data_IF_537709262098
#
_entry.id   IF_537709262098
#
_cell.length_a   1.000
_cell.length_b   1.000
_cell.length_c   1.000
_cell.angle_alpha   90.00
_cell.angle_beta   90.00
_cell.angle_gamma   90.00
#
_symmetry.space_group_name_H-M   'P 1'
#
loop_
_entity.id
_entity.type
_entity.pdbx_description
1 polymer ?
#
# COMPACT_ATOMS: atom_id res chain seq x y z
N UNK A 1 18.13 35.68 -12.87
CA UNK A 1 17.26 35.80 -11.80
C UNK A 1 16.47 34.42 -11.81
N UNK A 2 16.82 33.23 -10.95
CA UNK A 2 16.33 32.18 -11.33
C UNK A 2 15.16 31.87 -10.17
N UNK A 3 13.56 31.59 -10.81
CA UNK A 3 12.76 30.99 -10.41
C UNK A 3 12.80 30.29 -9.54
N UNK A 4 12.61 30.75 -8.18
CA UNK A 4 12.68 29.45 -7.21
C UNK A 4 11.31 28.90 -6.85
N UNK A 5 11.45 27.94 -7.65
CA UNK A 5 10.30 26.44 -7.17
C UNK A 5 10.13 26.13 -5.63
N UNK A 6 9.06 27.08 -5.18
CA UNK A 6 8.68 27.31 -3.86
C UNK A 6 7.43 25.86 -3.66
N UNK A 7 7.95 24.69 -3.05
CA UNK A 7 7.29 23.34 -2.92
C UNK A 7 6.31 23.93 -2.34
N UNK A 8 5.08 24.56 -2.36
CA UNK A 8 4.11 24.70 -1.07
C UNK A 8 3.83 23.72 -0.07
N UNK A 9 3.54 23.57 0.66
CA UNK A 9 2.76 22.68 1.41
C UNK A 9 1.69 23.09 1.95
N UNK A 10 0.75 22.55 1.56
CA UNK A 10 -1.05 23.23 1.71
C UNK A 10 -1.58 22.65 3.15
N UNK A 11 -1.85 23.28 3.70
CA UNK A 11 -2.87 22.76 4.85
C UNK A 11 -4.30 23.38 4.48
N UNK A 12 -5.14 21.86 4.52
CA UNK A 12 -6.72 22.96 4.36
C UNK A 12 -7.33 21.88 5.62
N UNK A 13 -8.51 22.88 6.05
CA UNK A 13 -9.11 22.84 6.88
C UNK A 13 -10.65 23.29 5.99
N UNK A 14 -11.71 22.57 5.74
CA UNK A 14 -12.48 23.35 4.67
C UNK A 14 -12.17 24.22 3.86
N UNK A 15 -12.37 25.97 4.77
CA UNK A 15 -12.38 27.13 3.50
C UNK A 15 -11.35 27.97 4.12
N UNK A 16 -9.97 27.08 5.16
CA UNK A 16 -9.21 27.58 6.07
C UNK A 16 -8.10 26.73 4.57
N UNK A 17 -7.53 28.01 4.21
CA UNK A 17 -6.18 27.15 3.38
C UNK A 17 -4.86 28.20 3.67
N UNK A 18 -3.75 27.19 3.91
CA UNK A 18 -2.70 27.65 4.18
C UNK A 18 -1.67 27.35 3.65
N UNK A 19 -0.30 28.43 3.31
CA UNK A 19 0.05 27.92 2.23
C UNK A 19 1.62 28.13 2.95
N UNK A 20 2.44 26.75 3.28
CA UNK A 20 3.84 27.17 3.85
C UNK A 20 4.84 26.90 3.03
N UNK A 21 5.78 28.05 2.79
CA UNK A 21 7.34 27.70 1.89
C UNK A 21 7.97 26.77 2.42
N UNK A 22 8.43 25.72 1.64
CA UNK A 22 9.35 24.97 2.10
C UNK A 22 10.55 24.99 1.80
N UNK A 23 11.50 24.71 2.63
CA UNK A 23 13.25 24.91 2.22
C UNK A 23 13.67 24.27 0.86
N UNK A 24 14.80 24.89 0.24
CA UNK A 24 15.04 24.40 -1.43
C UNK A 24 15.80 23.33 -1.36
N UNK A 25 16.12 22.15 -0.52
CA UNK A 25 16.61 21.15 0.21
C UNK A 25 15.37 20.15 0.16
N UNK A 26 13.95 20.56 0.28
CA UNK A 26 12.96 19.76 0.46
C UNK A 26 12.58 19.09 1.87
N UNK A 27 14.09 19.83 3.07
CA UNK A 27 13.90 18.55 4.07
C UNK A 27 13.00 19.81 5.36
N UNK A 28 13.17 20.73 5.29
CA UNK A 28 12.19 21.57 6.53
C UNK A 28 11.48 22.51 5.96
N UNK A 29 10.49 23.48 6.96
CA UNK A 29 10.00 24.67 7.01
C UNK A 29 10.65 25.27 7.83
N UNK A 30 10.25 26.61 7.14
CA UNK A 30 11.28 27.79 8.03
C UNK A 30 10.33 28.79 8.12
N UNK A 31 9.70 29.44 9.17
CA UNK A 31 9.07 30.47 9.31
C UNK A 31 9.13 31.60 10.07
N UNK A 32 9.38 32.90 9.90
CA UNK A 32 9.26 33.83 10.95
C UNK A 32 8.26 33.82 11.72
N UNK A 33 8.62 34.60 12.84
CA UNK A 33 7.49 35.07 13.70
C UNK A 33 6.40 36.06 13.24
N UNK A 34 6.51 36.92 12.35
CA UNK A 34 5.48 37.68 11.25
C UNK A 34 4.27 36.28 10.39
N UNK A 35 5.40 35.66 9.65
CA UNK A 35 4.73 34.40 8.88
C UNK A 35 3.73 33.48 9.72
N UNK A 36 4.02 33.09 10.52
CA UNK A 36 3.72 32.39 12.05
C UNK A 36 2.28 33.49 12.57
N UNK A 37 2.43 34.03 12.62
CA UNK A 37 1.47 35.23 13.08
C UNK A 37 -0.10 35.40 11.94
N UNK A 38 0.48 35.68 10.33
CA UNK A 38 -0.06 35.45 9.52
C UNK A 38 -1.02 33.90 9.67
N UNK A 39 -0.29 32.64 9.98
CA UNK A 39 -0.82 31.30 9.38
C UNK A 39 -1.70 30.83 10.90
N UNK A 40 -1.20 31.31 12.19
CA UNK A 40 -2.71 31.17 13.19
C UNK A 40 -3.27 32.23 13.63
N UNK A 41 -3.18 33.21 12.47
CA UNK A 41 -4.20 34.22 12.57
C UNK A 41 -4.20 34.55 14.38
N UNK A 42 -2.81 35.42 14.61
CA UNK A 42 -2.70 36.03 15.90
C UNK A 42 -1.09 37.10 15.70
N UNK A 43 -1.35 37.99 16.59
CA UNK A 43 -0.28 38.95 16.38
C UNK A 43 0.72 38.84 17.02
N UNK A 44 2.16 38.69 16.34
CA UNK A 44 3.09 38.60 16.14
C UNK A 44 3.65 38.36 18.26
N UNK A 45 3.69 39.04 18.93
CA UNK A 45 4.17 39.66 19.78
C UNK A 45 3.47 38.08 20.95
N UNK A 46 2.14 37.89 20.42
CA UNK A 46 1.92 36.64 21.01
C UNK A 46 2.55 35.51 20.38
N UNK A 47 2.65 35.43 19.23
CA UNK A 47 3.48 34.32 18.77
C UNK A 47 5.06 34.16 19.08
N UNK A 48 5.81 35.64 19.25
CA UNK A 48 6.74 35.35 20.14
C UNK A 48 7.05 35.28 21.70
N UNK A 49 6.04 34.97 22.21
CA UNK A 49 5.88 34.29 23.62
C UNK A 49 5.19 33.39 23.40
N UNK A 50 5.02 32.50 22.59
CA UNK A 50 4.63 31.68 22.38
C UNK A 50 6.10 30.54 21.87
N UNK A 51 6.48 31.03 21.35
CA UNK A 51 8.15 30.84 20.74
C UNK A 51 8.70 30.59 21.60
N UNK A 52 9.10 31.37 22.57
CA UNK A 52 10.11 32.24 23.98
C UNK A 52 9.67 30.45 24.96
N UNK A 53 8.29 30.50 25.41
CA UNK A 53 7.65 29.72 25.87
C UNK A 53 7.80 27.99 25.43
N UNK A 54 8.65 27.64 23.94
CA UNK A 54 8.87 26.48 23.87
C UNK A 54 10.20 26.38 23.63
N UNK A 55 11.10 27.19 23.87
CA UNK A 55 12.54 27.19 24.04
C UNK A 55 12.79 27.17 25.90
N UNK A 56 11.89 27.97 25.95
CA UNK A 56 12.13 27.76 27.82
C UNK A 56 12.11 26.60 28.18
N UNK A 57 10.50 25.81 27.80
CA UNK A 57 10.17 24.40 28.42
C UNK A 57 11.02 23.32 27.59
N UNK A 58 12.55 23.37 26.86
CA UNK A 58 13.34 22.91 26.32
C UNK A 58 12.97 21.81 25.72
N UNK A 59 10.93 22.23 24.95
CA UNK A 59 10.70 21.40 24.27
C UNK A 59 11.65 21.44 22.73
N UNK A 60 11.85 22.05 22.63
CA UNK A 60 12.69 21.78 21.02
C UNK A 60 14.41 22.95 21.42
N UNK A 61 15.06 22.17 20.97
CA UNK A 61 16.59 23.04 21.27
C UNK A 61 16.79 24.27 20.21
N UNK A 62 16.90 25.45 20.80
CA UNK A 62 17.26 26.59 20.30
C UNK A 62 18.08 26.48 19.25
N UNK A 63 19.02 25.78 19.22
CA UNK A 63 20.56 26.04 18.60
C UNK A 63 20.25 25.78 17.18
N UNK A 64 19.39 24.72 17.15
CA UNK A 64 19.01 24.01 15.75
C UNK A 64 17.71 24.07 15.00
N UNK A 65 16.54 24.81 15.67
CA UNK A 65 15.53 25.16 15.18
C UNK A 65 15.48 27.14 15.00
N UNK A 66 16.56 27.57 14.96
CA UNK A 66 16.96 28.86 14.44
C UNK A 66 17.86 29.22 13.69
N UNK A 67 17.27 30.19 12.51
CA UNK A 67 18.59 30.74 12.11
C UNK A 67 18.16 32.27 11.37
N UNK A 68 19.03 33.17 11.36
CA UNK A 68 18.73 34.40 11.03
C UNK A 68 19.24 34.82 9.18
N UNK A 69 17.94 35.08 8.54
CA UNK A 69 18.33 35.47 7.46
C UNK A 69 18.29 36.63 6.86
N UNK A 70 19.14 37.14 6.00
CA UNK A 70 18.66 38.61 5.22
C UNK A 70 16.97 38.67 4.41
N UNK A 71 16.44 39.31 4.39
CA UNK A 71 15.08 39.91 3.89
C UNK A 71 15.81 40.67 3.15
N UNK A 72 14.94 41.05 1.83
CA UNK A 72 14.72 42.10 1.26
C UNK A 72 13.75 43.36 1.31
N UNK A 73 14.46 44.26 1.73
CA UNK A 73 13.61 45.48 2.57
C UNK A 73 13.46 45.67 3.78
N UNK A 74 14.27 44.64 4.21
CA UNK A 74 14.86 44.58 5.71
C UNK A 74 16.08 44.64 6.69
N UNK A 75 16.38 45.63 7.16
CA UNK A 75 17.73 45.90 7.39
C UNK A 75 18.80 45.31 8.49
N UNK A 76 17.82 44.65 8.91
CA UNK A 76 18.61 43.87 9.69
C UNK A 76 17.91 42.04 9.39
N UNK A 77 19.07 41.05 9.69
CA UNK A 77 18.49 39.72 9.91
C UNK A 77 17.35 39.63 10.70
N UNK A 78 16.34 38.67 9.39
CA UNK A 78 15.09 38.06 10.79
C UNK A 78 15.27 36.65 10.80
N UNK A 79 14.79 36.36 12.10
CA UNK A 79 14.84 35.19 12.77
C UNK A 79 13.44 33.83 11.98
N UNK A 80 14.13 32.91 11.64
CA UNK A 80 13.40 32.31 11.13
C UNK A 80 13.34 30.86 11.94
N UNK A 81 12.15 29.95 12.26
CA UNK A 81 12.24 28.88 12.83
C UNK A 81 11.58 27.57 12.46
N UNK A 82 12.27 26.50 12.93
CA UNK A 82 12.23 25.29 12.09
C UNK A 82 10.50 24.81 12.05
N UNK A 83 10.28 23.73 11.36
CA UNK A 83 8.92 22.71 11.67
C UNK A 83 8.41 22.64 12.84
N UNK A 84 9.54 22.16 13.76
CA UNK A 84 9.05 21.61 15.46
C UNK A 84 8.82 22.92 15.89
N UNK A 85 9.28 24.47 15.56
CA UNK A 85 8.90 25.19 16.88
C UNK A 85 7.28 25.85 15.82
N UNK A 86 7.40 25.41 14.89
CA UNK A 86 5.80 25.56 14.22
C UNK A 86 5.33 25.13 14.30
N UNK A 87 5.05 23.24 14.79
CA UNK A 87 4.21 22.47 15.36
C UNK A 87 4.27 23.03 16.83
N UNK A 88 5.00 22.93 17.81
CA UNK A 88 5.22 23.20 19.24
C UNK A 88 4.31 24.48 19.13
N UNK A 89 3.85 25.54 18.85
CA UNK A 89 3.45 26.84 18.83
C UNK A 89 1.98 26.53 18.03
N UNK A 90 1.89 26.01 17.05
CA UNK A 90 0.74 25.67 16.82
C UNK A 90 -0.23 24.72 17.97
N UNK A 91 -0.01 23.85 18.37
CA UNK A 91 -0.23 23.42 19.55
C UNK A 91 -0.83 24.22 20.83
N UNK A 92 -0.38 25.27 20.67
CA UNK A 92 -0.51 26.13 22.11
C UNK A 92 -1.36 27.33 21.77
N UNK A 93 -0.87 27.83 20.25
CA UNK A 93 -2.02 29.07 19.73
C UNK A 93 -3.22 28.71 20.59
N UNK A 94 -4.26 29.52 20.97
CA UNK A 94 -5.80 29.61 21.06
C UNK A 94 -6.15 30.60 19.86
N UNK A 95 -6.44 29.70 18.12
CA UNK A 95 -7.23 30.53 17.33
C UNK A 95 -7.96 29.53 16.76
N UNK A 96 -8.97 30.04 15.91
CA UNK A 96 -9.72 29.37 14.66
C UNK A 96 -8.69 28.45 13.70
N UNK A 97 -7.75 29.15 13.45
CA UNK A 97 -6.67 28.47 12.60
C UNK A 97 -6.17 27.37 13.54
N UNK A 98 -5.72 27.79 14.59
CA UNK A 98 -4.58 27.09 16.13
C UNK A 98 -5.64 25.63 15.53
N UNK A 99 -6.67 26.10 16.24
CA UNK A 99 -7.70 24.17 15.81
C UNK A 99 -7.98 23.65 14.81
N UNK A 100 -7.81 24.13 13.72
CA UNK A 100 -7.92 23.84 12.36
C UNK A 100 -6.37 22.89 12.12
N UNK A 101 -5.31 23.91 12.51
CA UNK A 101 -3.88 23.24 12.28
C UNK A 101 -4.10 22.03 13.07
N UNK A 102 -4.47 22.13 14.56
CA UNK A 102 -4.21 20.85 15.67
C UNK A 102 -5.14 19.65 15.11
N UNK A 103 -6.55 19.64 14.38
CA UNK A 103 -7.44 19.12 13.86
C UNK A 103 -6.45 18.40 12.88
N UNK A 104 -5.79 19.00 11.78
CA UNK A 104 -5.42 17.98 10.37
C UNK A 104 -4.11 17.95 10.82
N UNK A 105 -3.06 18.21 11.93
CA UNK A 105 -1.85 17.65 12.25
C UNK A 105 -2.44 16.09 13.11
N UNK A 106 -3.45 16.09 13.84
CA UNK A 106 -3.66 14.92 14.59
C UNK A 106 -4.79 13.85 13.33
N UNK A 107 -5.22 14.74 12.25
CA UNK A 107 -5.95 13.10 11.00
C UNK A 107 -4.50 12.49 10.52
N UNK A 108 -3.24 13.38 9.82
CA UNK A 108 -1.98 12.74 10.01
C UNK A 108 -1.24 11.95 10.67
N UNK A 109 -1.18 12.17 11.94
CA UNK A 109 -0.81 11.27 12.77
C UNK A 109 -1.76 10.04 12.84
N UNK A 110 -2.93 10.33 13.24
CA UNK A 110 -3.89 8.82 13.11
C UNK A 110 -3.87 8.25 11.90
N UNK A 111 -3.54 9.19 10.10
CA UNK A 111 -3.63 8.06 9.46
C UNK A 111 -2.19 7.47 9.25
N UNK A 112 -1.23 8.09 9.75
CA UNK A 112 0.39 7.20 9.97
C UNK A 112 0.30 5.83 10.78
N UNK A 113 0.04 6.07 12.11
CA UNK A 113 -0.48 5.58 13.35
C UNK A 113 -1.49 4.34 12.71
N UNK A 114 -2.37 4.32 11.90
CA UNK A 114 -3.62 3.41 12.19
C UNK A 114 -2.99 2.83 10.68
N UNK A 115 -2.84 3.48 9.55
CA UNK A 115 -2.31 3.02 7.89
C UNK A 115 -1.16 2.73 7.71
N UNK A 116 0.20 3.02 8.40
CA UNK A 116 1.76 3.17 8.31
C UNK A 116 1.89 3.99 7.17
N UNK A 117 1.40 5.01 6.29
CA UNK A 117 1.58 6.31 5.72
C UNK A 117 0.50 7.34 6.23
N UNK A 118 0.88 8.19 5.83
CA UNK A 118 0.00 9.80 5.23
C UNK A 118 0.42 10.26 3.93
N UNK A 119 -0.60 10.08 3.49
CA UNK A 119 -0.23 10.88 1.79
C UNK A 119 -0.89 12.23 1.21
N UNK A 120 0.15 12.89 0.80
CA UNK A 120 -0.90 14.42 0.56
C UNK A 120 -1.26 13.87 -0.86
N UNK A 121 -2.67 14.23 -0.75
CA UNK A 121 -3.42 14.05 -2.07
C UNK A 121 -2.84 14.97 -2.93
N UNK A 122 -2.87 16.29 -2.96
CA UNK A 122 -2.26 17.40 -4.22
C UNK A 122 -1.08 16.90 -4.45
N UNK A 123 0.26 16.65 -3.70
CA UNK A 123 1.43 16.18 -4.42
C UNK A 123 0.89 14.93 -5.12
N UNK A 124 0.14 13.94 -4.77
CA UNK A 124 0.14 12.49 -5.65
C UNK A 124 -0.61 13.10 -6.91
N UNK A 125 -2.05 13.47 -6.71
CA UNK A 125 -2.29 14.12 -8.06
C UNK A 125 -1.08 15.13 -8.96
N UNK A 126 -0.16 15.55 -8.27
CA UNK A 126 0.38 16.22 -9.52
C UNK A 126 1.39 15.41 -10.10
N UNK A 127 2.03 14.30 -8.79
CA UNK A 127 2.75 13.39 -10.01
C UNK A 127 2.13 12.30 -10.55
N UNK A 128 1.13 11.63 -10.53
CA UNK A 128 -0.06 11.23 -11.63
C UNK A 128 -0.06 12.09 -13.05
N UNK A 129 -0.32 13.25 -12.61
CA UNK A 129 -0.47 14.03 -13.73
C UNK A 129 1.16 14.31 -14.51
N UNK A 130 2.01 14.23 -13.98
CA UNK A 130 3.45 14.18 -14.50
C UNK A 130 3.89 12.97 -15.47
N UNK A 131 3.11 11.82 -14.92
CA UNK A 131 3.23 10.71 -15.14
C UNK A 131 2.42 10.56 -16.34
N UNK A 132 0.97 10.77 -16.50
CA UNK A 132 0.50 11.00 -17.67
C UNK A 132 1.03 11.78 -19.22
N UNK A 133 1.56 12.85 -18.30
CA UNK A 133 2.47 13.93 -19.64
C UNK A 133 3.55 13.05 -20.31
N UNK A 134 4.44 12.60 -19.30
CA UNK A 134 5.58 11.90 -19.55
C UNK A 134 5.28 10.64 -20.25
N UNK A 135 4.19 9.89 -19.51
CA UNK A 135 3.60 8.20 -20.94
C UNK A 135 2.78 9.06 -22.20
N UNK A 136 2.41 10.56 -22.29
CA UNK A 136 2.25 10.47 -23.96
C UNK A 136 3.68 10.83 -24.66
N UNK A 137 4.46 11.59 -23.98
CA UNK A 137 5.81 11.97 -24.31
C UNK A 137 6.33 10.55 -25.01
N UNK A 138 6.56 9.66 -24.14
CA UNK A 138 7.16 8.35 -24.76
C UNK A 138 6.69 7.73 -25.85
N UNK A 139 5.18 7.50 -25.67
CA UNK A 139 4.10 6.93 -26.81
C UNK A 139 3.97 8.26 -27.82
N UNK A 140 4.31 9.24 -27.99
CA UNK A 140 4.80 9.87 -28.90
C UNK A 140 5.59 9.57 -30.09
N UNK A 141 7.33 9.41 -28.83
CA UNK A 141 8.35 9.20 -29.34
C UNK A 141 8.96 7.97 -29.70
N UNK A 142 7.86 6.43 -29.37
CA UNK A 142 8.02 5.30 -29.65
C UNK A 142 6.52 5.02 -31.02
N UNK A 143 5.97 5.86 -31.01
CA UNK A 143 5.02 5.87 -32.58
C UNK A 143 3.65 4.62 -31.87
N UNK A 144 3.81 4.42 -30.27
CA UNK A 144 3.16 3.31 -29.85
C UNK A 144 1.80 3.57 -29.20
N UNK A 145 0.57 3.47 -28.85
CA UNK A 145 -0.26 3.96 -27.87
C UNK A 145 -0.58 4.08 -26.57
N UNK A 146 -0.57 5.39 -26.53
CA UNK A 146 -0.71 6.13 -25.07
C UNK A 146 -1.14 4.92 -24.22
N UNK A 147 -2.01 4.31 -24.34
CA UNK A 147 -2.59 3.32 -23.03
C UNK A 147 -1.42 2.27 -23.03
N UNK A 148 -0.75 1.88 -24.00
CA UNK A 148 -0.31 0.65 -23.85
C UNK A 148 1.10 1.26 -22.76
N UNK A 149 1.62 2.42 -22.98
CA UNK A 149 2.60 2.88 -22.00
C UNK A 149 2.21 3.34 -20.19
N UNK A 150 0.81 3.79 -20.26
CA UNK A 150 0.05 4.07 -19.01
C UNK A 150 0.06 2.21 -18.57
N UNK A 151 -0.52 1.49 -19.37
CA UNK A 151 -0.68 0.47 -18.50
C UNK A 151 0.49 -0.09 -18.20
N UNK A 152 1.30 -0.38 -18.89
CA UNK A 152 2.96 -1.18 -18.39
C UNK A 152 3.58 -0.19 -17.06
N UNK A 153 3.33 0.91 -16.77
CA UNK A 153 3.79 1.37 -15.87
C UNK A 153 3.42 1.79 -14.77
N UNK A 154 1.41 1.69 -14.56
CA UNK A 154 0.64 1.44 -13.80
C UNK A 154 1.00 -0.35 -13.40
N UNK A 155 1.42 -1.10 -14.01
CA UNK A 155 1.78 -2.24 -13.71
C UNK A 155 2.73 -2.88 -12.96
N UNK A 156 3.56 -2.36 -13.57
CA UNK A 156 5.00 -1.90 -12.90
C UNK A 156 5.23 -1.03 -11.36
N UNK A 157 3.93 -0.01 -11.12
CA UNK A 157 4.12 0.54 -10.32
C UNK A 157 3.35 -0.01 -9.17
N UNK A 158 1.80 -0.60 -9.16
CA UNK A 158 1.35 -1.28 -8.62
C UNK A 158 2.04 -2.95 -7.99
N UNK A 159 3.01 -3.78 -8.96
CA UNK A 159 3.91 -4.29 -8.47
C UNK A 159 4.90 -4.09 -7.01
N UNK A 160 5.61 -2.79 -7.43
CA UNK A 160 6.45 -2.16 -6.46
C UNK A 160 5.51 -1.87 -5.05
N UNK A 161 4.50 -0.96 -5.24
CA UNK A 161 3.74 -1.20 -3.82
C UNK A 161 3.47 -2.32 -2.82
N UNK A 162 2.82 -3.45 -4.18
CA UNK A 162 2.64 -5.16 -3.70
C UNK A 162 3.67 -5.21 -2.96
N UNK A 163 4.79 -5.49 -3.39
CA UNK A 163 6.63 -5.69 -2.64
C UNK A 163 6.74 -4.80 -1.68
N UNK A 164 6.33 -3.76 -1.32
CA UNK A 164 6.59 -2.74 -0.50
C UNK A 164 5.57 -3.16 0.76
N UNK A 165 4.66 -3.16 0.36
CA UNK A 165 3.53 -3.76 2.01
C UNK A 165 3.97 -5.23 1.77
N UNK A 166 4.55 -6.19 1.14
CA UNK A 166 4.92 -7.60 1.81
C UNK A 166 5.86 -7.43 2.53
N UNK A 167 7.08 -6.34 2.55
CA UNK A 167 8.32 -6.55 3.26
C UNK A 167 8.08 -5.76 4.47
N UNK A 168 6.67 -4.86 4.81
CA UNK A 168 7.08 -3.77 5.79
C UNK A 168 5.00 -4.84 6.21
N UNK A 169 5.37 -5.66 6.05
CA UNK A 169 3.54 -6.42 6.79
C UNK A 169 2.50 -6.07 7.00
N UNK A 170 2.47 -5.13 5.59
CA UNK A 170 1.51 -4.42 5.59
C UNK A 170 0.06 -4.64 4.60
N UNK A 171 0.33 -5.45 4.03
CA UNK A 171 -0.72 -6.47 3.09
C UNK A 171 -2.01 -6.54 3.43
N UNK A 172 -2.86 -5.67 2.81
CA UNK A 172 -4.25 -5.55 3.13
C UNK A 172 -4.78 -6.52 2.10
N UNK A 173 -6.17 -6.99 3.02
CA UNK A 173 -6.94 -7.63 2.35
C UNK A 173 -7.88 -7.30 1.14
N UNK A 174 -7.70 -7.76 -0.20
CA UNK A 174 -8.35 -6.94 -1.46
C UNK A 174 -9.76 -7.53 -1.11
N UNK A 175 -10.52 -6.60 -1.50
CA UNK A 175 -12.08 -6.92 -2.18
C UNK A 175 -12.14 -8.13 -2.69
N UNK A 176 -12.87 -8.72 -2.59
CA UNK A 176 -13.18 -10.16 -3.43
C UNK A 176 -14.70 -10.03 -4.08
N UNK A 177 -14.13 -11.62 -5.17
CA UNK A 177 -15.42 -11.45 -6.20
C UNK A 177 -16.57 -13.05 -5.32
N UNK A 178 -17.85 -12.90 -5.32
CA UNK A 178 -18.64 -13.83 -5.38
C UNK A 178 -18.12 -15.22 -6.24
N UNK A 179 -18.04 -16.85 -5.82
CA UNK A 179 -17.42 -17.90 -6.02
C UNK A 179 -18.91 -18.37 -7.23
N UNK A 180 -19.08 -18.81 -8.00
CA UNK A 180 -19.85 -19.29 -8.78
C UNK A 180 -20.21 -20.78 -9.07
N UNK A 181 -18.96 -21.60 -8.90
CA UNK A 181 -18.70 -22.61 -8.94
C UNK A 181 -17.69 -23.26 -7.33
N UNK A 182 -18.12 -24.78 -6.94
CA UNK A 182 -17.50 -25.16 -5.65
C UNK A 182 -16.84 -26.50 -6.33
N UNK A 183 -15.46 -26.59 -6.03
CA UNK A 183 -14.55 -27.34 -6.24
C UNK A 183 -14.85 -28.83 -5.44
N UNK A 184 -15.02 -30.30 -5.85
CA UNK A 184 -15.39 -31.47 -5.27
C UNK A 184 -14.48 -32.48 -4.91
N UNK A 185 -14.08 -33.16 -4.21
CA UNK A 185 -13.23 -34.18 -4.27
C UNK A 185 -13.36 -35.00 -5.16
N UNK A 186 -14.67 -35.46 -5.71
CA UNK A 186 -14.11 -35.77 -6.97
C UNK A 186 -13.69 -35.53 -8.37
N UNK A 187 -13.91 -34.63 -8.23
CA UNK A 187 -13.12 -33.85 -9.20
C UNK A 187 -11.59 -33.29 -9.31
N UNK A 188 -11.15 -33.45 -7.95
CA UNK A 188 -9.45 -33.46 -7.81
C UNK A 188 -9.39 -35.02 -7.91
N UNK A 189 -9.72 -35.87 -7.81
CA UNK A 189 -9.18 -37.15 -7.60
C UNK A 189 -9.48 -37.29 -9.45
N UNK A 190 -10.10 -37.09 -9.83
CA UNK A 190 -10.33 -37.16 -11.30
C UNK A 190 -9.04 -36.40 -11.83
N UNK A 191 -9.01 -34.84 -12.06
CA UNK A 191 -7.32 -34.04 -12.18
C UNK A 191 -6.71 -34.59 -11.93
N UNK A 192 -6.47 -35.22 -11.07
CA UNK A 192 -5.16 -35.70 -10.33
C UNK A 192 -5.29 -37.10 -10.94
N UNK A 193 -5.86 -37.88 -11.44
CA UNK A 193 -6.01 -39.30 -12.04
C UNK A 193 -5.41 -39.05 -13.90
N UNK A 194 -6.18 -37.65 -14.31
CA UNK A 194 -5.27 -37.31 -15.64
C UNK A 194 -4.06 -37.04 -16.19
N UNK A 195 -3.30 -35.93 -14.64
CA UNK A 195 -1.95 -35.82 -14.24
C UNK A 195 -1.15 -36.57 -14.55
N UNK A 196 -1.57 -37.83 -13.08
CA UNK A 196 -0.76 -38.83 -13.05
C UNK A 196 -0.14 -40.13 -14.59
N UNK A 197 -1.18 -39.98 -15.70
CA UNK A 197 -0.29 -39.98 -16.79
C UNK A 197 0.74 -39.53 -17.42
N UNK A 198 0.78 -38.37 -16.94
CA UNK A 198 1.53 -37.68 -18.10
C UNK A 198 3.03 -37.77 -16.85
N UNK A 199 2.94 -38.09 -15.83
CA UNK A 199 4.73 -38.52 -14.85
C UNK A 199 4.73 -39.76 -14.66
N UNK A 200 6.32 -40.34 -14.97
CA UNK A 200 6.46 -41.76 -14.82
C UNK A 200 7.13 -41.84 -13.15
N UNK A 201 6.06 -41.44 -12.60
CA UNK A 201 6.26 -42.21 -11.11
C UNK A 201 5.13 -42.49 -10.69
N UNK A 202 5.07 -43.93 -10.15
CA UNK A 202 3.97 -44.72 -9.39
C UNK A 202 3.53 -43.78 -8.04
N UNK A 203 4.02 -43.19 -7.41
CA UNK A 203 3.41 -42.25 -6.22
C UNK A 203 2.81 -40.68 -6.65
N UNK A 204 2.72 -40.30 -8.00
CA UNK A 204 2.18 -39.05 -7.94
C UNK A 204 0.73 -38.92 -7.83
N UNK A 205 0.39 -38.14 -6.72
CA UNK A 205 -0.76 -38.04 -6.73
C UNK A 205 -1.49 -39.30 -5.86
N UNK A 206 -0.54 -40.09 -5.01
CA UNK A 206 -1.54 -40.91 -3.90
C UNK A 206 -0.90 -40.54 -3.12
N UNK A 207 -2.64 -40.17 -2.04
CA UNK A 207 -2.62 -39.62 -0.95
C UNK A 207 -2.21 -40.66 0.01
N UNK A 208 -1.29 -39.45 1.16
CA UNK A 208 -0.40 -40.24 1.58
C UNK A 208 -1.34 -41.11 2.99
N UNK A 209 -2.41 -40.15 3.00
CA UNK A 209 -3.74 -40.85 4.37
C UNK A 209 -4.98 -39.85 3.68
N UNK A 210 -5.90 -41.36 3.77
CA UNK A 210 -7.30 -41.43 3.13
C UNK A 210 -7.93 -40.31 3.81
N UNK A 211 -8.79 -39.50 3.03
CA UNK A 211 -9.56 -38.79 3.32
C UNK A 211 -8.76 -37.23 3.53
N UNK A 212 -7.36 -37.13 3.47
CA UNK A 212 -6.91 -35.76 3.10
C UNK A 212 -7.28 -34.78 2.66
N UNK A 213 -7.52 -35.01 1.25
CA UNK A 213 -7.69 -34.03 0.33
C UNK A 213 -8.88 -33.50 0.44
N UNK A 214 -9.63 -34.59 0.78
CA UNK A 214 -11.85 -34.49 1.41
C UNK A 214 -11.34 -33.39 2.53
N UNK A 215 -10.54 -33.59 3.43
CA UNK A 215 -10.47 -32.27 4.65
C UNK A 215 -10.26 -31.36 4.04
N UNK A 216 -9.40 -30.56 3.33
CA UNK A 216 -8.12 -30.02 2.68
C UNK A 216 -9.67 -28.94 2.10
N UNK A 217 -10.32 -29.51 1.15
CA UNK A 217 -11.95 -29.16 0.39
C UNK A 217 -12.69 -28.92 1.33
N UNK A 218 -12.98 -29.17 2.41
CA UNK A 218 -13.82 -29.29 3.46
C UNK A 218 -13.23 -27.99 4.70
N UNK A 219 -12.47 -27.62 4.51
CA UNK A 219 -11.61 -27.01 5.24
C UNK A 219 -11.44 -24.97 4.07
N UNK A 220 -11.59 -25.14 3.19
CA UNK A 220 -11.80 -24.08 2.49
C UNK A 220 -13.25 -24.13 2.17
N UNK A 221 -13.99 -24.32 2.41
CA UNK A 221 -15.64 -24.44 2.59
C UNK A 221 -16.16 -24.48 3.79
N UNK A 222 -15.56 -24.59 4.87
CA UNK A 222 -15.92 -24.34 6.41
C UNK A 222 -16.77 -22.95 6.38
N UNK A 223 -17.61 -23.14 7.42
CA UNK A 223 -18.82 -22.12 7.80
C UNK A 223 -18.38 -21.96 9.62
N UNK A 224 -18.30 -20.69 9.75
CA UNK A 224 -17.85 -20.55 11.32
C UNK A 224 -19.31 -19.51 11.82
N UNK A 225 -20.49 -19.49 12.39
CA UNK A 225 -21.28 -19.11 13.17
C UNK A 225 -22.15 -18.91 11.78
N UNK A 226 -22.94 -19.81 11.06
CA UNK A 226 -23.32 -19.83 9.52
C UNK A 226 -22.57 -18.32 8.29
N UNK A 227 -21.21 -18.42 8.64
CA UNK A 227 -21.08 -17.38 7.87
C UNK A 227 -19.66 -18.41 7.07
N UNK A 228 -19.29 -18.00 5.80
CA UNK A 228 -18.02 -18.74 5.23
C UNK A 228 -16.85 -18.55 6.10
N UNK A 229 -16.03 -18.98 6.36
CA UNK A 229 -14.78 -18.73 6.98
C UNK A 229 -13.89 -18.00 6.10
N UNK A 230 -13.87 -18.08 4.36
CA UNK A 230 -13.46 -17.87 3.43
C UNK A 230 -14.47 -16.90 2.40
N UNK A 231 -14.96 -16.02 2.57
CA UNK A 231 -16.48 -15.64 1.68
C UNK A 231 -15.89 -15.10 0.34
N UNK A 232 -15.04 -14.96 -0.60
CA UNK A 232 -14.50 -14.54 -1.35
C UNK A 232 -13.81 -15.48 -2.37
N UNK A 233 -14.33 -15.78 -3.69
CA UNK A 233 -13.81 -16.52 -4.71
C UNK A 233 -12.35 -16.63 -4.26
N UNK A 234 -11.28 -15.63 -4.35
CA UNK A 234 -9.76 -14.74 -4.38
C UNK A 234 -9.13 -15.55 -2.77
N UNK A 235 -9.88 -15.45 -1.78
CA UNK A 235 -10.05 -16.55 -0.16
C UNK A 235 -9.57 -17.83 -0.73
N UNK A 236 -10.76 -18.29 -1.41
CA UNK A 236 -11.12 -19.75 -1.14
C UNK A 236 -9.61 -20.59 -2.22
N UNK A 237 -9.42 -19.50 -3.61
CA UNK A 237 -8.70 -20.21 -4.15
C UNK A 237 -7.37 -20.03 -3.56
N UNK A 238 -6.91 -18.98 -2.60
CA UNK A 238 -5.63 -18.77 -2.08
C UNK A 238 -5.34 -19.48 -0.91
N UNK A 239 -6.47 -20.20 -0.46
CA UNK A 239 -6.37 -21.02 0.86
C UNK A 239 -6.60 -22.42 0.13
N UNK A 240 -7.29 -22.38 -1.11
CA UNK A 240 -6.59 -24.47 -1.87
C UNK A 240 -5.62 -24.13 -1.46
N UNK A 241 -5.02 -23.38 -2.66
CA UNK A 241 -3.43 -23.17 -2.49
C UNK A 241 -2.79 -23.82 -1.97
N UNK A 242 -2.89 -22.72 -0.81
CA UNK A 242 -1.79 -22.73 0.59
C UNK A 242 -1.60 -24.54 1.11
N UNK A 243 -3.14 -24.59 1.10
CA UNK A 243 -3.24 -25.83 2.19
C UNK A 243 -2.91 -27.24 1.26
N UNK A 244 -2.85 -27.24 0.08
CA UNK A 244 -2.74 -28.29 -0.68
C UNK A 244 -0.61 -28.05 -0.80
N UNK A 245 -0.69 -26.98 -0.17
CA UNK A 245 1.39 -26.85 -0.83
C UNK A 245 1.77 -27.33 1.30
N UNK A 246 0.99 -26.62 2.07
CA UNK A 246 1.62 -26.73 2.94
C UNK A 246 1.07 -28.09 3.83
N UNK A 247 -0.10 -28.67 3.86
CA UNK A 247 -0.42 -29.83 4.88
C UNK A 247 0.37 -31.41 3.35
N UNK A 248 0.71 -31.07 2.35
CA UNK A 248 1.51 -32.42 1.58
C UNK A 248 0.76 -33.54 1.48
N UNK A 249 -0.46 -33.05 1.21
CA UNK A 249 -1.74 -34.52 1.12
C UNK A 249 -1.26 -35.77 0.47
N UNK A 250 -0.11 -35.47 -0.48
CA UNK A 250 0.04 -36.28 -1.71
C UNK A 250 1.64 -37.08 -1.36
N UNK A 251 2.23 -38.07 -1.85
CA UNK A 251 3.97 -38.77 -1.51
C UNK A 251 4.39 -38.23 -2.36
N UNK A 252 3.74 -37.81 -3.72
CA UNK A 252 4.62 -36.73 -4.71
C UNK A 252 3.63 -35.51 -5.27
N UNK A 253 4.08 -34.90 -6.03
CA UNK A 253 3.44 -34.07 -6.93
C UNK A 253 2.53 -33.23 -6.34
N UNK A 254 2.73 -33.04 -4.88
CA UNK A 254 1.82 -31.63 -4.00
C UNK A 254 1.65 -30.17 -4.89
N UNK A 255 3.05 -29.55 -5.07
CA UNK A 255 2.98 -28.41 -5.80
C UNK A 255 2.85 -28.48 -6.87
N UNK A 256 2.54 -29.15 -7.74
CA UNK A 256 2.05 -29.44 -9.19
C UNK A 256 0.50 -29.31 -9.08
N UNK A 257 0.31 -30.31 -8.34
CA UNK A 257 -1.44 -30.91 -7.99
C UNK A 257 -2.13 -29.59 -7.51
N UNK A 258 -1.36 -28.59 -6.84
CA UNK A 258 -1.95 -27.17 -6.16
C UNK A 258 -1.87 -26.51 -7.21
N UNK A 259 -1.58 -26.29 -7.64
CA UNK A 259 -1.16 -25.13 -9.08
C UNK A 259 -2.57 -25.51 -9.91
N UNK A 260 -2.60 -26.83 -10.16
CA UNK A 260 -3.41 -26.91 -11.40
C UNK A 260 -4.79 -26.76 -10.29
N UNK A 261 -5.01 -27.56 -9.61
CA UNK A 261 -6.59 -27.50 -8.56
C UNK A 261 -6.33 -25.84 -8.76
N UNK A 262 -6.07 -25.00 -8.27
CA UNK A 262 -5.74 -23.19 -8.14
C UNK A 262 -6.03 -23.22 -10.18
N UNK A 263 -5.86 -23.26 -10.36
CA UNK A 263 -5.80 -23.09 -12.04
C UNK A 263 -6.96 -23.55 -12.69
N UNK A 264 -7.78 -24.64 -12.18
CA UNK A 264 -8.86 -25.17 -12.43
C UNK A 264 -9.80 -24.70 -11.46
N UNK A 265 -9.71 -24.19 -10.60
CA UNK A 265 -11.21 -23.76 -9.50
C UNK A 265 -11.19 -22.11 -10.29
N UNK A 266 -10.04 -21.51 -10.71
CA UNK A 266 -9.95 -19.73 -10.69
C UNK A 266 -10.73 -20.36 -12.46
N UNK A 267 -10.82 -21.01 -13.30
CA UNK A 267 -11.10 -21.02 -14.80
C UNK A 267 -12.39 -21.73 -14.96
N UNK A 268 -12.85 -22.36 -13.88
CA UNK A 268 -14.74 -22.59 -13.57
C UNK A 268 -15.06 -21.62 -12.66
N UNK A 269 -14.83 -20.57 -11.96
CA UNK A 269 -15.16 -19.28 -11.78
C UNK A 269 -14.67 -18.64 -12.57
N UNK A 270 -14.65 -18.68 -13.73
CA UNK A 270 -14.68 -17.52 -14.64
C UNK A 270 -13.43 -16.69 -14.51
N UNK A 271 -13.02 -16.52 -12.85
CA UNK A 271 -11.64 -15.93 -12.89
C UNK A 271 -9.91 -15.72 -13.31
N UNK A 272 -9.75 -17.13 -14.31
CA UNK A 272 -8.57 -17.19 -14.75
C UNK A 272 -7.88 -16.24 -15.76
N UNK A 273 -9.12 -15.82 -16.60
CA UNK A 273 -9.00 -14.36 -17.90
C UNK A 273 -9.63 -13.45 -17.02
N UNK A 274 -9.08 -12.22 -17.56
CA UNK A 274 -9.44 -10.81 -17.70
C UNK A 274 -9.52 -10.55 -18.92
N UNK A 275 -10.15 -9.89 -19.64
CA UNK A 275 -10.12 -9.50 -20.99
C UNK A 275 -9.25 -10.01 -21.89
N UNK A 276 -9.02 -11.46 -21.86
CA UNK A 276 -8.67 -12.78 -22.54
C UNK A 276 -7.23 -12.79 -22.27
N UNK A 277 -6.61 -11.92 -20.99
CA UNK A 277 -5.46 -12.09 -20.83
C UNK A 277 -5.62 -13.02 -19.32
N UNK A 278 -4.15 -14.09 -18.97
CA UNK A 278 -4.23 -14.17 -17.66
C UNK A 278 -4.42 -13.53 -16.62
N UNK A 279 -5.03 -13.62 -15.79
CA UNK A 279 -4.75 -12.70 -14.75
C UNK A 279 -3.50 -13.13 -13.83
N UNK A 280 -2.79 -14.06 -13.82
CA UNK A 280 -1.51 -14.64 -12.75
C UNK A 280 -0.78 -15.55 -14.31
N UNK A 281 0.69 -14.74 -14.38
CA UNK A 281 1.40 -15.72 -15.34
C UNK A 281 1.90 -16.85 -14.84
N UNK A 282 2.79 -17.52 -15.68
CA UNK A 282 2.66 -18.70 -15.48
C UNK A 282 4.01 -18.43 -14.55
N UNK A 283 5.04 -17.89 -14.64
CA UNK A 283 6.32 -17.39 -13.59
C UNK A 283 6.13 -17.38 -12.20
N UNK A 284 4.85 -16.11 -12.44
CA UNK A 284 3.83 -15.67 -10.94
C UNK A 284 3.62 -16.75 -10.24
N UNK A 285 2.83 -17.76 -10.81
CA UNK A 285 1.80 -18.96 -10.07
C UNK A 285 3.43 -19.89 -9.78
N UNK A 286 4.09 -20.68 -10.25
CA UNK A 286 5.69 -20.64 -10.12
C UNK A 286 6.15 -20.45 -8.59
N UNK A 287 6.52 -19.00 -8.78
CA UNK A 287 7.07 -18.27 -7.95
C UNK A 287 6.42 -18.34 -6.36
N UNK A 288 4.92 -17.81 -6.35
CA UNK A 288 4.20 -18.26 -5.24
C UNK A 288 3.95 -19.45 -4.39
N UNK A 289 4.12 -20.81 -5.85
CA UNK A 289 3.96 -21.87 -5.19
C UNK A 289 5.03 -22.24 -4.39
N UNK A 290 6.63 -21.96 -4.68
CA UNK A 290 7.65 -22.13 -4.09
C UNK A 290 7.85 -21.12 -2.44
N UNK A 291 6.93 -20.17 -2.69
CA UNK A 291 7.13 -19.38 -1.64
C UNK A 291 6.39 -20.06 -1.06
N UNK A 292 5.14 -20.18 -0.96
CA UNK A 292 4.31 -20.62 0.26
C UNK A 292 4.85 -22.01 0.44
N UNK A 293 5.62 -23.12 -0.45
CA UNK A 293 6.19 -23.96 0.66
C UNK A 293 7.45 -24.05 1.20
N UNK A 294 8.14 -23.01 1.51
CA UNK A 294 9.31 -22.43 1.66
C UNK A 294 8.77 -21.94 3.00
N UNK A 295 7.34 -20.86 3.55
CA UNK A 295 6.79 -19.84 4.53
C UNK A 295 6.51 -20.96 5.25
N UNK A 296 6.96 -20.44 6.97
CA UNK A 296 6.61 -20.88 8.00
C UNK A 296 4.77 -20.61 8.19
N UNK A 297 4.28 -21.27 9.03
CA UNK A 297 2.78 -21.38 9.04
C UNK A 297 1.83 -20.27 10.09
N UNK A 298 3.08 -19.51 10.34
CA UNK A 298 2.62 -18.40 11.00
C UNK A 298 2.15 -17.30 9.80
N UNK A 299 3.38 -17.40 8.74
CA UNK A 299 2.83 -16.16 7.81
C UNK A 299 1.91 -16.57 7.15
N UNK A 300 1.01 -17.78 7.31
CA UNK A 300 -0.15 -18.15 6.45
C UNK A 300 -1.23 -16.66 5.80
N UNK A 301 -1.52 -15.67 6.62
CA UNK A 301 -2.13 -14.90 6.73
C UNK A 301 -0.93 -13.86 5.51
N UNK A 302 -0.05 -13.68 5.58
CA UNK A 302 0.32 -12.85 4.85
C UNK A 302 0.67 -13.18 3.48
N UNK A 303 0.91 -15.15 3.28
CA UNK A 303 0.97 -15.80 1.91
C UNK A 303 -0.66 -15.39 1.23
N UNK A 304 -1.69 -15.83 2.20
CA UNK A 304 -2.97 -15.76 1.55
C UNK A 304 -3.28 -14.30 0.91
N UNK A 305 -2.91 -13.63 1.65
CA UNK A 305 -2.80 -12.03 1.43
C UNK A 305 -2.53 -11.80 -0.22
N UNK A 306 -0.92 -11.92 -0.19
CA UNK A 306 -0.50 -12.16 -1.63
C UNK A 306 -0.77 -12.77 -2.38
N UNK A 307 -1.20 -14.07 -2.57
CA UNK A 307 -2.10 -14.68 -3.61
C UNK A 307 -3.13 -13.85 -3.92
N UNK A 308 -3.77 -13.27 -2.92
CA UNK A 308 -5.36 -12.44 -3.18
C UNK A 308 -4.64 -11.00 -4.24
N UNK A 309 -3.82 -10.60 -3.64
CA UNK A 309 -3.55 -9.51 -4.09
C UNK A 309 -2.70 -9.38 -5.61
N UNK A 310 -2.06 -10.29 -5.90
CA UNK A 310 -1.65 -10.76 -7.42
C UNK A 310 -3.02 -11.18 -8.23
N UNK A 311 -3.89 -11.93 -7.72
CA UNK A 311 -5.05 -12.28 -8.34
C UNK A 311 -5.86 -10.78 -8.96
N UNK A 312 -5.48 -9.54 -8.67
CA UNK A 312 -6.77 -8.46 -8.42
C UNK A 312 -5.21 -7.47 -9.28
N UNK A 313 -3.96 -7.92 -9.58
CA UNK A 313 -3.19 -6.94 -10.42
C UNK A 313 -3.88 -7.30 -11.82
#
# INVERSE_FOLDING_TARGET
MKNMGNDIVLFMDGNIQLEVPVSRDGESVWLSANQMAVLFDKDETNIRKHINNVFRSSEVDKNNNTQKMRVDGVKQPVAFYSLDVILAVGYRVNSQRGIAFRKWANNVLKQFILKGYAINEKRLQALKKTVDIQSRMLADALEIEEKDVLRAVNEYTDALILLDQYDHQSLSKPEGSTPVYRITYEECVQMVGQMKDSFETDVFGVEKEDGKVQGIIAAVYQSVFGQDAYPSLEEKAANLLYFMIKDHPYADGCKRIAASLFLEFLDKNNALFLDGEKRLSDGTLVAITLMIAESKSEEKDVMVKLVMNLLKL
#
